data_IF_086595278270
#
_entry.id   IF_086595278270
#
_cell.length_a   1.000
_cell.length_b   1.000
_cell.length_c   1.000
_cell.angle_alpha   90.00
_cell.angle_beta   90.00
_cell.angle_gamma   90.00
#
_symmetry.space_group_name_H-M   'P 1'
#
loop_
_entity.id
_entity.type
_entity.pdbx_description
1 polymer ?
#
# COMPACT_ATOMS: atom_id res chain seq x y z
N UNK A 1 -11.66 -2.11 20.86
CA UNK A 1 -10.87 -1.27 20.80
C UNK A 1 -10.81 -0.42 19.87
N UNK A 2 -10.97 0.96 19.96
CA UNK A 2 -11.29 2.01 19.21
C UNK A 2 -9.79 2.15 18.65
N UNK A 3 -9.43 2.92 17.62
CA UNK A 3 -7.88 3.09 17.44
C UNK A 3 -7.84 4.81 17.60
N UNK A 4 -7.35 5.32 18.16
CA UNK A 4 -7.02 6.55 18.52
C UNK A 4 -6.29 7.38 17.21
N UNK A 5 -6.78 8.77 16.97
CA UNK A 5 -6.02 9.56 15.97
C UNK A 5 -4.80 9.18 15.23
N UNK A 6 -4.19 9.63 16.31
CA UNK A 6 -2.33 8.95 16.04
C UNK A 6 -1.65 7.72 15.84
N UNK A 7 -3.13 6.80 16.47
CA UNK A 7 -2.79 5.24 15.85
C UNK A 7 -3.36 5.23 14.32
N UNK A 8 -4.48 5.81 13.80
CA UNK A 8 -4.88 6.12 12.61
C UNK A 8 -3.84 6.42 11.80
N UNK A 9 -3.34 7.40 12.14
CA UNK A 9 -2.09 8.34 11.46
C UNK A 9 -0.58 7.43 11.02
N UNK A 10 -0.36 7.04 12.29
CA UNK A 10 0.79 6.19 12.13
C UNK A 10 0.64 4.73 11.24
N UNK A 11 -0.62 4.37 10.98
CA UNK A 11 -0.98 3.22 10.40
C UNK A 11 -0.90 3.90 8.95
N UNK A 12 -1.35 4.78 8.42
CA UNK A 12 -1.20 5.66 7.56
C UNK A 12 0.02 5.94 6.87
N UNK A 13 0.54 6.05 7.95
CA UNK A 13 2.35 7.04 7.36
C UNK A 13 2.85 5.11 7.00
N UNK A 14 2.79 4.47 7.68
CA UNK A 14 3.16 2.86 7.17
C UNK A 14 3.04 2.46 6.17
N UNK A 15 1.93 2.46 6.16
CA UNK A 15 1.26 1.94 4.57
C UNK A 15 1.40 2.82 3.36
N UNK A 16 1.61 3.66 3.59
CA UNK A 16 2.35 4.42 2.49
C UNK A 16 3.70 4.28 2.12
N UNK A 17 4.58 4.84 3.18
CA UNK A 17 5.96 4.01 3.07
C UNK A 17 6.04 2.04 2.45
N UNK A 18 5.63 1.89 2.73
CA UNK A 18 5.64 0.45 2.43
C UNK A 18 4.77 0.12 0.51
N UNK A 19 3.68 0.91 0.76
CA UNK A 19 3.96 1.06 -0.91
C UNK A 19 4.22 1.65 -1.55
N UNK A 20 5.23 2.91 -1.47
CA UNK A 20 6.85 3.88 -2.29
C UNK A 20 7.56 2.68 -2.18
N UNK A 21 7.90 1.95 -0.87
CA UNK A 21 9.16 0.79 -1.32
C UNK A 21 8.78 -0.27 -2.11
N UNK A 22 7.30 -0.52 -2.37
CA UNK A 22 7.57 -1.65 -3.21
C UNK A 22 7.23 -1.44 -4.75
N UNK A 23 6.59 0.12 -5.01
CA UNK A 23 6.65 0.43 -6.05
C UNK A 23 8.08 0.70 -6.96
N UNK A 24 9.15 1.40 -6.19
CA UNK A 24 10.56 1.03 -6.55
C UNK A 24 11.03 -0.01 -7.01
N UNK A 25 10.41 -1.22 -6.03
CA UNK A 25 11.47 -2.68 -6.54
C UNK A 25 10.59 -2.80 -7.62
N UNK A 26 9.30 -3.09 -7.68
CA UNK A 26 8.93 -4.00 -8.93
C UNK A 26 9.07 -3.22 -9.67
N UNK A 27 9.25 -1.43 -9.92
CA UNK A 27 9.27 -1.17 -11.24
C UNK A 27 10.70 -0.96 -11.69
N UNK A 28 12.13 -0.95 -10.57
CA UNK A 28 13.19 -1.91 -11.22
C UNK A 28 13.42 -2.99 -11.81
N UNK A 29 12.42 -4.35 -11.20
CA UNK A 29 12.28 -5.19 -11.82
C UNK A 29 11.79 -5.47 -13.24
N UNK A 30 11.08 -4.45 -13.49
CA UNK A 30 10.45 -4.59 -14.82
C UNK A 30 11.07 -4.03 -15.83
N UNK A 31 11.57 -2.51 -14.98
CA UNK A 31 12.85 -2.23 -16.35
C UNK A 31 14.47 -3.19 -16.34
N UNK A 32 14.43 -3.68 -15.38
CA UNK A 32 15.47 -5.23 -15.92
C UNK A 32 15.02 -5.95 -16.95
N UNK A 33 14.12 -6.38 -16.58
CA UNK A 33 13.62 -7.82 -17.90
C UNK A 33 13.18 -7.01 -18.98
N UNK A 34 12.83 -6.10 -19.01
CA UNK A 34 12.37 -5.09 -20.22
C UNK A 34 13.96 -4.65 -20.94
N UNK A 35 14.90 -3.99 -20.18
CA UNK A 35 16.14 -4.24 -20.25
C UNK A 35 16.93 -5.09 -20.75
N UNK A 36 16.07 -6.41 -21.18
CA UNK A 36 17.03 -7.56 -21.75
C UNK A 36 17.45 -8.46 -21.00
N UNK A 37 17.06 -8.31 -19.26
CA UNK A 37 18.04 -9.27 -18.67
C UNK A 37 17.98 -10.92 -18.72
N UNK A 38 16.21 -10.69 -18.98
CA UNK A 38 16.30 -12.33 -19.52
C UNK A 38 15.38 -12.16 -20.95
N UNK A 39 15.58 -13.03 -21.76
CA UNK A 39 15.30 -12.89 -23.11
C UNK A 39 14.19 -13.61 -23.76
N UNK A 40 13.43 -12.91 -24.65
CA UNK A 40 12.47 -14.43 -25.81
C UNK A 40 11.00 -14.33 -25.01
N UNK A 41 10.38 -15.20 -24.79
CA UNK A 41 8.95 -15.40 -24.23
C UNK A 41 9.50 -15.42 -22.58
N UNK A 42 9.94 -16.11 -21.93
CA UNK A 42 10.26 -15.51 -20.68
C UNK A 42 9.97 -14.93 -19.87
N UNK A 43 10.94 -13.64 -20.66
CA UNK A 43 11.37 -12.30 -20.44
C UNK A 43 10.10 -11.71 -20.54
N UNK A 44 8.96 -11.78 -21.49
CA UNK A 44 8.06 -11.02 -22.03
C UNK A 44 7.16 -11.37 -20.73
N UNK A 45 6.38 -12.93 -20.38
CA UNK A 45 5.98 -13.32 -19.56
C UNK A 45 6.17 -12.89 -18.63
N UNK A 46 7.37 -12.49 -17.46
CA UNK A 46 7.78 -12.54 -16.82
C UNK A 46 7.63 -10.76 -16.36
N UNK A 47 7.61 -9.94 -17.41
CA UNK A 47 7.35 -8.54 -17.59
C UNK A 47 5.57 -8.82 -17.26
N UNK A 48 5.07 -8.99 -17.79
CA UNK A 48 3.33 -9.27 -17.74
C UNK A 48 3.14 -9.35 -16.37
N UNK A 49 3.54 -10.56 -16.05
CA UNK A 49 3.41 -11.18 -14.09
C UNK A 49 3.75 -9.95 -13.59
N UNK A 50 4.82 -9.48 -13.24
CA UNK A 50 5.64 -8.17 -12.90
C UNK A 50 4.28 -6.82 -12.57
N UNK A 51 3.84 -6.61 -13.84
CA UNK A 51 2.98 -5.39 -14.02
C UNK A 51 1.35 -6.17 -13.33
N UNK A 52 1.03 -7.34 -13.56
CA UNK A 52 -0.06 -7.64 -13.04
C UNK A 52 -0.21 -7.37 -11.43
N UNK A 53 1.28 -7.70 -10.70
CA UNK A 53 1.48 -7.74 -9.56
C UNK A 53 1.56 -6.05 -8.87
N UNK A 54 2.39 -5.52 -9.78
CA UNK A 54 2.14 -4.12 -9.25
C UNK A 54 0.75 -3.68 -9.85
N UNK A 55 -0.36 -3.49 -10.31
CA UNK A 55 -1.89 -3.29 -10.30
C UNK A 55 -2.15 -4.07 -9.23
N UNK A 56 -2.16 -5.48 -8.54
CA UNK A 56 -2.46 -5.84 -7.49
C UNK A 56 -2.39 -5.37 -6.41
N UNK A 57 -1.40 -5.27 -6.29
CA UNK A 57 -0.39 -4.52 -4.99
C UNK A 57 -0.67 -3.00 -4.90
N UNK A 58 -0.84 -1.98 -6.11
CA UNK A 58 -1.66 -1.13 -5.41
C UNK A 58 -2.85 -0.68 -4.94
N UNK A 59 -3.96 -1.76 -6.05
CA UNK A 59 -5.36 -1.92 -5.29
C UNK A 59 -5.68 -2.72 -4.05
N UNK A 60 -4.52 -2.97 -3.26
CA UNK A 60 -4.37 -3.55 -1.62
C UNK A 60 -4.16 -2.36 -0.97
N UNK A 61 -3.44 -1.45 -1.38
CA UNK A 61 -3.22 -0.39 -0.59
C UNK A 61 -3.88 0.36 -0.69
N UNK A 62 -4.54 0.92 -2.08
CA UNK A 62 -5.29 1.95 -1.82
C UNK A 62 -6.90 1.27 -1.16
N UNK A 63 -6.80 0.02 -0.97
CA UNK A 63 -8.56 -0.49 -0.59
C UNK A 63 -7.52 -0.40 1.43
N UNK A 64 -6.56 -0.98 1.71
CA UNK A 64 -6.23 -0.43 2.41
C UNK A 64 -5.69 1.13 3.74
N UNK A 65 -6.21 1.88 2.50
CA UNK A 65 -5.90 3.54 2.93
C UNK A 65 -6.95 3.47 3.37
N UNK A 66 -8.41 3.16 2.11
CA UNK A 66 -9.99 3.49 2.70
C UNK A 66 -10.47 2.88 3.42
N UNK A 67 -9.62 1.96 4.08
CA UNK A 67 -10.21 1.39 5.09
C UNK A 67 -10.10 1.80 6.80
N UNK A 68 -8.87 2.55 6.50
CA UNK A 68 -8.44 3.60 7.64
C UNK A 68 -9.65 5.07 7.37
N UNK A 69 -9.57 5.66 6.13
CA UNK A 69 -10.56 6.60 5.88
C UNK A 69 -11.47 6.09 6.76
N UNK A 70 -12.44 5.08 6.55
CA UNK A 70 -13.55 4.57 7.26
C UNK A 70 -13.60 4.78 9.04
N UNK A 71 -12.46 4.77 9.42
CA UNK A 71 -12.87 4.34 10.88
C UNK A 71 -12.84 6.03 11.06
N UNK A 72 -14.13 6.01 12.01
CA UNK A 72 -14.34 7.49 12.63
C UNK A 72 -13.23 7.05 14.18
N UNK A 73 -12.77 8.29 14.21
CA UNK A 73 -11.77 8.64 15.40
C UNK A 73 -12.92 8.05 16.54
N UNK A 74 -12.36 7.60 17.65
CA UNK A 74 -13.22 8.08 19.08
C UNK A 74 -12.79 9.77 19.71
N UNK A 75 -13.75 10.59 19.83
CA UNK A 75 -13.19 11.53 20.28
C UNK A 75 -12.96 11.22 21.78
N UNK A 76 -11.66 11.73 22.80
CA UNK A 76 -12.02 11.42 23.97
C UNK A 76 -12.68 12.45 24.44
N UNK A 77 -12.88 13.19 24.22
CA UNK A 77 -13.53 14.62 24.39
C UNK A 77 -15.14 14.91 25.08
N UNK A 78 -15.85 13.28 24.70
CA UNK A 78 -17.37 13.14 24.93
C UNK A 78 -17.48 12.21 25.93
N UNK A 79 -16.82 11.82 26.57
CA UNK A 79 -16.39 10.60 27.45
C UNK A 79 -16.74 11.12 29.28
N UNK A 80 -16.59 12.31 29.17
CA UNK A 80 -16.44 12.91 31.00
C UNK A 80 -17.97 13.52 31.39
N UNK A 81 -19.37 12.64 31.80
CA UNK A 81 -20.44 12.89 32.50
C UNK A 81 -19.81 14.36 33.73
N UNK A 82 -20.13 15.01 33.18
CA UNK A 82 -20.03 16.41 34.31
C UNK A 82 -20.79 16.08 35.40
N UNK A 83 -20.62 15.56 36.20
CA UNK A 83 -21.33 15.66 37.61
C UNK A 83 -21.20 16.63 38.97
#
# INVERSE_FOLDING_TARGET
MMATQEQIDAARRHIEQLRDHHANDVVALVRLVEAGAIKGQAGDRLAADLRAWDRGFKDLFTRALSLLDSLQPSDPAKGAPTR
#
